data_IF_247699845773
#
_entry.id   IF_247699845773
#
_cell.length_a   1.000
_cell.length_b   1.000
_cell.length_c   1.000
_cell.angle_alpha   90.00
_cell.angle_beta   90.00
_cell.angle_gamma   90.00
#
_symmetry.space_group_name_H-M   'P 1'
#
loop_
_entity.id
_entity.type
_entity.pdbx_description
1 polymer ?
#
# COMPACT_ATOMS: atom_id res chain seq x y z
N UNK A 1 -75.94 -17.99 121.84
CA UNK A 1 -75.20 -16.60 121.63
C UNK A 1 -73.98 -17.01 120.26
N UNK A 2 -74.67 -16.81 119.16
CA UNK A 2 -74.12 -17.06 117.87
C UNK A 2 -74.07 -15.70 117.19
N UNK A 3 -73.40 -15.06 117.24
CA UNK A 3 -73.53 -13.84 116.42
C UNK A 3 -73.66 -14.29 114.26
N UNK A 4 -74.67 -14.03 114.13
CA UNK A 4 -75.11 -14.41 112.68
C UNK A 4 -74.83 -12.80 111.92
N UNK A 5 -73.26 -12.60 111.85
CA UNK A 5 -73.30 -11.10 111.56
C UNK A 5 -72.86 -10.48 110.26
N UNK A 6 -74.06 -9.31 110.04
CA UNK A 6 -74.21 -9.25 108.54
C UNK A 6 -73.56 -8.94 107.54
N UNK A 7 -73.53 -9.44 106.66
CA UNK A 7 -72.85 -10.02 105.24
C UNK A 7 -71.79 -9.03 105.02
N UNK A 8 -70.42 -8.84 104.95
CA UNK A 8 -69.71 -7.82 104.22
C UNK A 8 -69.80 -7.32 103.07
N UNK A 9 -69.17 -6.58 102.54
CA UNK A 9 -68.87 -6.19 100.89
C UNK A 9 -68.25 -7.82 100.09
N UNK A 10 -67.31 -8.38 100.73
CA UNK A 10 -66.53 -9.31 100.49
C UNK A 10 -67.72 -10.56 100.69
N UNK A 11 -68.37 -10.85 100.87
CA UNK A 11 -69.10 -11.88 100.86
C UNK A 11 -70.64 -11.60 99.87
N UNK A 12 -70.91 -10.80 99.51
CA UNK A 12 -71.84 -10.56 98.16
C UNK A 12 -70.72 -11.03 97.31
N UNK A 13 -69.77 -10.48 96.75
CA UNK A 13 -68.34 -11.07 95.80
C UNK A 13 -68.77 -12.51 95.73
N UNK A 14 -68.35 -13.00 97.18
CA UNK A 14 -68.79 -14.28 97.21
C UNK A 14 -69.36 -14.94 96.17
N UNK A 15 -70.54 -14.73 96.82
CA UNK A 15 -71.93 -15.07 96.88
C UNK A 15 -71.88 -14.87 95.23
N UNK A 16 -71.52 -13.61 94.88
CA UNK A 16 -71.91 -13.78 93.64
C UNK A 16 -70.63 -14.61 92.07
N UNK A 17 -69.52 -14.76 92.94
CA UNK A 17 -68.67 -15.74 92.55
C UNK A 17 -69.29 -17.17 92.44
N UNK A 18 -70.21 -17.88 93.49
CA UNK A 18 -70.59 -19.06 93.49
C UNK A 18 -72.00 -18.89 92.86
N UNK A 19 -72.57 -18.07 92.71
CA UNK A 19 -74.36 -17.98 91.62
C UNK A 19 -73.20 -18.23 90.14
N UNK A 20 -72.06 -17.05 89.74
CA UNK A 20 -71.90 -17.55 88.10
C UNK A 20 -71.15 -18.84 88.10
N UNK A 21 -70.56 -19.69 89.18
CA UNK A 21 -70.05 -20.97 88.43
C UNK A 21 -71.25 -21.78 89.21
N UNK A 22 -72.75 -21.87 89.68
CA UNK A 22 -73.39 -22.38 89.13
C UNK A 22 -73.80 -22.42 87.97
N UNK A 23 -74.26 -21.53 87.71
CA UNK A 23 -74.69 -21.36 85.85
C UNK A 23 -73.46 -21.44 84.79
N UNK A 24 -72.50 -20.68 85.20
CA UNK A 24 -71.60 -21.91 84.39
C UNK A 24 -71.46 -23.72 84.18
N UNK A 25 -71.86 -23.83 85.46
CA UNK A 25 -71.73 -25.44 85.52
C UNK A 25 -73.22 -25.92 84.77
N UNK A 26 -74.37 -25.66 85.12
CA UNK A 26 -75.47 -25.62 84.27
C UNK A 26 -76.09 -25.81 82.78
N UNK A 27 -74.84 -24.49 82.44
CA UNK A 27 -74.86 -24.60 80.87
C UNK A 27 -73.35 -25.23 80.41
N UNK A 28 -72.45 -26.28 81.45
CA UNK A 28 -71.67 -27.14 81.23
C UNK A 28 -72.59 -28.30 81.19
N UNK A 29 -73.88 -28.87 82.06
CA UNK A 29 -74.16 -29.94 82.45
C UNK A 29 -74.58 -30.25 80.95
N UNK A 30 -75.89 -28.92 80.24
CA UNK A 30 -76.27 -28.99 79.25
C UNK A 30 -75.89 -29.42 78.22
N UNK A 31 -74.14 -29.17 77.78
CA UNK A 31 -73.24 -30.09 77.09
C UNK A 31 -72.99 -31.12 77.39
N UNK A 32 -72.74 -31.61 78.41
CA UNK A 32 -72.12 -32.98 78.91
C UNK A 32 -72.42 -33.95 78.95
N UNK A 33 -74.20 -34.09 79.20
CA UNK A 33 -75.39 -34.97 79.57
C UNK A 33 -76.01 -34.77 78.24
N UNK A 34 -75.90 -34.07 77.34
CA UNK A 34 -76.42 -34.31 76.01
C UNK A 34 -75.52 -35.44 75.32
N UNK A 35 -75.57 -36.33 74.66
CA UNK A 35 -75.16 -37.44 73.98
C UNK A 35 -74.29 -37.12 72.63
N UNK A 36 -75.67 -36.25 72.00
CA UNK A 36 -75.12 -36.05 70.42
C UNK A 36 -74.15 -34.71 70.52
N UNK A 37 -74.42 -33.74 71.35
CA UNK A 37 -73.28 -32.49 71.75
C UNK A 37 -71.93 -32.99 72.35
N UNK A 38 -71.95 -33.88 73.01
CA UNK A 38 -70.46 -34.38 73.50
C UNK A 38 -69.89 -35.53 72.29
N UNK A 39 -70.66 -36.24 70.95
CA UNK A 39 -69.91 -37.27 70.59
C UNK A 39 -69.97 -35.89 69.50
N UNK A 40 -71.03 -35.16 68.98
CA UNK A 40 -70.35 -34.31 67.73
C UNK A 40 -70.73 -32.93 68.16
N UNK A 41 -69.74 -31.91 68.65
CA UNK A 41 -69.90 -30.70 68.76
C UNK A 41 -69.88 -29.62 68.05
N UNK A 42 -70.30 -29.47 67.09
CA UNK A 42 -69.75 -28.17 66.21
C UNK A 42 -70.68 -26.86 66.01
N UNK A 43 -69.74 -25.68 66.10
CA UNK A 43 -70.45 -24.68 65.79
C UNK A 43 -70.41 -24.34 64.89
N UNK A 44 -71.81 -24.58 63.83
CA UNK A 44 -72.21 -24.33 62.08
C UNK A 44 -72.10 -23.48 62.13
N UNK A 45 -72.48 -22.06 62.83
CA UNK A 45 -72.40 -20.80 62.52
C UNK A 45 -71.43 -20.05 61.87
N UNK A 46 -70.17 -20.90 63.51
CA UNK A 46 -68.49 -20.03 63.39
C UNK A 46 -68.30 -20.66 62.06
N UNK A 47 -68.57 -22.20 61.49
CA UNK A 47 -67.33 -23.04 60.59
C UNK A 47 -68.43 -22.07 59.56
N UNK A 48 -70.21 -21.51 59.30
CA UNK A 48 -70.50 -20.78 58.15
C UNK A 48 -69.59 -19.49 57.80
N UNK A 49 -68.80 -18.81 58.92
CA UNK A 49 -68.52 -17.58 59.12
C UNK A 49 -66.92 -17.60 58.24
N UNK A 50 -66.81 -18.73 58.96
CA UNK A 50 -65.22 -19.07 58.63
C UNK A 50 -65.10 -19.59 56.88
N UNK A 51 -65.94 -20.35 56.47
CA UNK A 51 -66.07 -20.96 54.97
C UNK A 51 -66.47 -19.04 54.33
N UNK A 52 -67.15 -18.46 54.53
CA UNK A 52 -67.49 -17.03 53.59
C UNK A 52 -66.24 -16.32 53.70
N UNK A 53 -65.49 -16.27 54.71
CA UNK A 53 -64.45 -15.49 55.05
C UNK A 53 -63.19 -16.10 54.27
N UNK A 54 -63.05 -17.52 53.59
CA UNK A 54 -61.94 -18.38 53.21
C UNK A 54 -62.50 -18.07 51.71
N UNK A 55 -63.92 -17.79 51.46
CA UNK A 55 -64.46 -17.34 50.23
C UNK A 55 -64.28 -16.17 49.94
N UNK A 56 -64.05 -15.37 50.45
CA UNK A 56 -63.69 -14.15 50.09
C UNK A 56 -62.38 -13.74 50.01
N UNK A 57 -61.74 -14.24 50.48
CA UNK A 57 -60.11 -14.73 50.47
C UNK A 57 -59.44 -14.75 49.24
N UNK A 58 -60.08 -15.95 48.87
CA UNK A 58 -60.31 -16.80 47.51
C UNK A 58 -60.78 -15.80 46.31
N UNK A 59 -61.82 -15.47 46.40
CA UNK A 59 -62.10 -14.24 45.29
C UNK A 59 -61.26 -13.31 45.43
N UNK A 60 -60.68 -12.24 46.71
CA UNK A 60 -60.20 -11.23 46.42
C UNK A 60 -58.60 -11.86 46.00
N UNK A 61 -58.07 -13.02 46.10
CA UNK A 61 -56.82 -13.35 45.74
C UNK A 61 -56.85 -13.45 43.86
N UNK A 62 -57.94 -14.28 43.45
CA UNK A 62 -58.31 -14.40 42.29
C UNK A 62 -58.38 -13.13 41.33
N UNK A 63 -58.96 -11.98 42.00
CA UNK A 63 -59.07 -10.97 41.51
C UNK A 63 -57.67 -10.09 41.44
N UNK A 64 -57.10 -10.32 42.35
CA UNK A 64 -55.24 -9.72 42.33
C UNK A 64 -54.71 -10.06 41.42
N UNK A 65 -54.94 -11.65 41.52
CA UNK A 65 -53.96 -12.72 40.12
C UNK A 65 -54.41 -12.28 38.79
N UNK A 66 -55.72 -12.20 38.38
CA UNK A 66 -55.99 -11.42 36.91
C UNK A 66 -55.89 -10.01 36.95
N UNK A 67 -55.78 -9.30 38.08
CA UNK A 67 -55.28 -7.96 37.68
C UNK A 67 -53.54 -7.84 37.16
N UNK A 68 -52.75 -8.91 37.98
CA UNK A 68 -51.87 -8.85 38.01
C UNK A 68 -50.76 -9.58 36.34
N UNK A 69 -52.18 -10.38 35.70
CA UNK A 69 -52.19 -11.16 34.31
C UNK A 69 -52.02 -9.99 33.84
N UNK A 70 -53.26 -9.37 33.80
CA UNK A 70 -54.17 -8.47 32.78
C UNK A 70 -52.65 -7.30 32.38
N UNK A 71 -52.21 -6.84 33.65
CA UNK A 71 -50.62 -6.18 33.45
C UNK A 71 -49.55 -6.36 32.72
N UNK A 72 -49.00 -7.88 32.83
CA UNK A 72 -48.00 -8.37 32.65
C UNK A 72 -48.20 -8.55 31.12
N UNK A 73 -49.69 -8.61 30.70
CA UNK A 73 -50.21 -8.77 28.70
C UNK A 73 -49.78 -7.40 28.50
N UNK A 74 -50.17 -6.01 29.40
CA UNK A 74 -49.88 -5.01 29.08
C UNK A 74 -48.81 -4.63 28.91
N UNK A 75 -47.85 -4.83 29.66
CA UNK A 75 -46.14 -4.26 29.94
C UNK A 75 -46.25 -5.37 28.60
N UNK A 76 -45.92 -6.73 28.46
CA UNK A 76 -45.33 -7.30 27.13
C UNK A 76 -45.92 -6.61 25.80
N UNK A 77 -46.77 -6.51 25.39
CA UNK A 77 -47.63 -6.09 24.27
C UNK A 77 -46.75 -4.52 24.46
N UNK A 78 -46.29 -3.65 25.24
CA UNK A 78 -45.87 -2.22 25.46
C UNK A 78 -44.19 -2.52 24.92
N UNK A 79 -43.85 -3.68 25.55
CA UNK A 79 -42.29 -4.19 24.90
C UNK A 79 -41.85 -4.55 23.91
N UNK A 80 -42.92 -5.11 23.43
CA UNK A 80 -42.56 -5.90 21.91
C UNK A 80 -42.57 -4.33 20.60
N UNK A 81 -43.46 -3.04 21.28
CA UNK A 81 -43.78 -2.17 20.23
C UNK A 81 -42.24 -1.53 20.55
N UNK A 82 -42.12 -1.29 21.91
CA UNK A 82 -40.74 -0.85 22.03
C UNK A 82 -39.40 -1.78 21.19
N UNK A 83 -39.42 -2.85 21.52
CA UNK A 83 -38.28 -3.50 20.60
C UNK A 83 -38.27 -3.28 18.87
N UNK A 84 -39.77 -3.29 18.34
CA UNK A 84 -39.89 -2.97 16.92
C UNK A 84 -39.60 -1.50 16.93
N UNK A 85 -39.69 -0.73 17.50
CA UNK A 85 -39.09 0.94 17.01
C UNK A 85 -37.83 0.84 17.07
N UNK A 86 -37.10 0.84 18.70
CA UNK A 86 -36.09 0.18 18.26
C UNK A 86 -35.00 -0.46 17.30
N UNK A 87 -35.49 -1.25 16.83
CA UNK A 87 -35.06 -1.99 15.70
C UNK A 87 -34.92 -1.57 14.46
N UNK A 88 -36.43 -0.38 13.89
CA UNK A 88 -36.47 0.22 13.07
C UNK A 88 -35.33 1.46 13.11
N UNK A 89 -35.09 1.61 14.16
CA UNK A 89 -34.33 3.01 14.56
C UNK A 89 -32.78 2.64 14.35
N UNK A 90 -32.36 1.24 14.90
CA UNK A 90 -31.44 0.45 15.09
C UNK A 90 -30.54 0.92 13.62
N UNK A 91 -31.86 0.10 12.39
CA UNK A 91 -31.67 0.20 10.82
C UNK A 91 -31.35 1.15 10.79
N UNK A 92 -32.06 2.37 10.89
CA UNK A 92 -31.77 4.14 10.15
C UNK A 92 -30.46 4.64 10.11
N UNK A 93 -29.97 4.41 12.04
CA UNK A 93 -28.68 4.93 11.88
C UNK A 93 -27.70 3.75 11.31
N UNK A 94 -27.87 2.94 11.09
CA UNK A 94 -26.61 1.88 10.50
C UNK A 94 -26.48 2.55 9.10
N UNK A 95 -28.14 2.77 8.58
CA UNK A 95 -28.10 3.35 6.96
C UNK A 95 -26.94 4.29 7.07
N UNK A 96 -28.00 5.23 7.70
CA UNK A 96 -26.91 6.79 8.16
C UNK A 96 -25.73 6.60 7.96
N UNK A 97 -24.89 5.97 8.68
CA UNK A 97 -23.55 5.28 8.95
C UNK A 97 -23.13 4.96 7.22
N UNK A 98 -23.55 3.86 6.84
CA UNK A 98 -23.42 3.29 5.68
C UNK A 98 -23.32 4.75 4.27
N UNK A 99 -24.17 5.50 4.65
CA UNK A 99 -24.44 6.34 3.39
C UNK A 99 -23.28 7.60 3.81
N UNK A 100 -22.72 7.65 5.39
CA UNK A 100 -21.96 8.82 5.67
C UNK A 100 -20.48 8.04 5.01
N UNK A 101 -20.11 7.31 5.40
CA UNK A 101 -18.69 6.32 5.00
C UNK A 101 -18.99 5.86 2.99
N UNK A 102 -20.03 5.78 2.45
CA UNK A 102 -19.77 6.19 1.04
C UNK A 102 -19.58 6.84 0.76
N UNK A 103 -19.89 7.91 1.58
CA UNK A 103 -20.08 9.80 0.61
C UNK A 103 -18.52 10.54 1.13
N UNK A 104 -17.89 9.85 2.05
CA UNK A 104 -16.87 10.51 3.15
C UNK A 104 -15.98 9.73 3.45
N UNK A 105 -16.02 8.84 3.09
CA UNK A 105 -14.57 7.75 3.69
C UNK A 105 -14.58 6.74 2.70
N UNK A 106 -14.62 6.64 1.40
CA UNK A 106 -14.47 6.67 -0.05
C UNK A 106 -12.62 6.12 0.00
N UNK A 107 -12.12 5.02 -0.37
CA UNK A 107 -10.43 5.24 -0.19
C UNK A 107 -9.99 5.85 -1.37
N UNK A 108 -11.18 6.73 -2.48
CA UNK A 108 -10.48 7.00 -3.37
C UNK A 108 -9.99 9.00 -2.97
N UNK A 109 -10.70 8.97 -1.87
CA UNK A 109 -10.57 10.71 -1.04
C UNK A 109 -9.59 10.74 -0.02
N UNK A 110 -8.88 9.38 0.52
CA UNK A 110 -7.87 9.68 1.45
C UNK A 110 -6.55 10.37 0.56
N UNK A 111 -6.02 11.24 1.53
CA UNK A 111 -5.09 12.12 1.78
C UNK A 111 -4.20 11.10 0.81
N UNK A 112 -3.51 9.75 1.20
CA UNK A 112 -2.42 9.08 0.49
C UNK A 112 -2.90 8.42 -0.68
N UNK A 113 -4.36 8.73 -1.19
CA UNK A 113 -4.90 7.55 -2.32
C UNK A 113 -3.95 8.03 -3.10
N UNK A 114 -3.28 8.66 -3.48
CA UNK A 114 -2.21 9.20 -4.77
C UNK A 114 -1.13 7.52 -4.44
N UNK A 115 -0.89 7.62 -3.88
CA UNK A 115 0.05 6.53 -3.33
C UNK A 115 -0.28 4.99 -3.71
N UNK A 116 -1.21 4.81 -3.56
CA UNK A 116 -1.79 3.60 -3.12
C UNK A 116 -2.71 3.00 -4.33
N UNK A 117 -2.94 4.17 -5.47
CA UNK A 117 -3.79 3.39 -6.51
C UNK A 117 -3.31 2.58 -7.39
N UNK A 118 -3.87 1.37 -7.60
CA UNK A 118 -3.52 0.58 -8.24
C UNK A 118 -3.21 0.61 -9.76
N UNK A 119 -3.84 2.10 -10.23
CA UNK A 119 -3.45 2.34 -11.73
C UNK A 119 -2.42 3.05 -11.71
N UNK A 120 -1.88 3.60 -10.18
CA UNK A 120 -0.84 4.73 -10.46
C UNK A 120 0.06 4.71 -11.37
N UNK A 121 0.66 3.14 -11.43
CA UNK A 121 1.80 3.06 -12.75
C UNK A 121 1.19 2.79 -14.17
N UNK A 122 -0.23 2.87 -14.29
CA UNK A 122 -0.88 3.42 -15.56
C UNK A 122 -0.83 5.05 -15.69
N UNK A 123 -1.35 5.55 -15.37
CA UNK A 123 -1.33 7.13 -15.08
C UNK A 123 -0.05 7.78 -14.78
N UNK A 124 0.76 7.51 -14.57
CA UNK A 124 1.83 8.07 -14.21
C UNK A 124 2.73 8.43 -15.47
N UNK A 125 3.60 9.67 -16.01
CA UNK A 125 3.76 9.71 -17.42
C UNK A 125 5.33 9.30 -16.94
N UNK A 126 6.06 8.90 -18.12
CA UNK A 126 7.50 8.23 -17.84
C UNK A 126 8.35 9.38 -17.23
N UNK A 127 9.48 9.04 -17.19
CA UNK A 127 10.79 10.44 -16.30
C UNK A 127 10.76 10.96 -17.17
N UNK A 128 11.32 10.74 -19.24
CA UNK A 128 11.57 11.31 -19.79
C UNK A 128 10.36 11.34 -20.78
N UNK A 129 10.17 12.34 -21.31
CA UNK A 129 9.38 12.68 -22.39
C UNK A 129 10.31 12.98 -23.75
N UNK A 130 10.78 11.67 -24.62
CA UNK A 130 11.77 12.57 -25.92
C UNK A 130 13.04 13.08 -25.22
N UNK A 131 13.70 13.67 -26.10
CA UNK A 131 15.18 13.97 -25.91
C UNK A 131 14.96 15.58 -25.26
N UNK A 132 14.28 16.65 -25.92
CA UNK A 132 14.03 17.63 -25.10
C UNK A 132 12.43 18.39 -24.44
N UNK A 133 13.01 17.24 -23.34
CA UNK A 133 11.95 17.43 -22.28
C UNK A 133 12.31 18.73 -21.25
N UNK A 134 11.34 19.68 -21.08
CA UNK A 134 12.03 20.80 -20.17
C UNK A 134 12.37 20.01 -18.63
N UNK A 135 11.42 19.07 -18.31
CA UNK A 135 11.64 18.85 -16.59
C UNK A 135 12.88 18.38 -16.61
N UNK A 136 13.77 17.60 -17.24
CA UNK A 136 14.83 17.06 -17.31
C UNK A 136 15.80 17.74 -17.25
N UNK A 137 15.84 18.49 -15.70
CA UNK A 137 17.15 19.30 -15.73
C UNK A 137 18.25 18.23 -14.90
N UNK A 138 19.84 18.87 -14.97
CA UNK A 138 20.81 17.97 -15.04
C UNK A 138 20.72 17.66 -13.48
N UNK A 139 19.79 17.79 -12.34
CA UNK A 139 19.72 17.35 -10.84
C UNK A 139 18.93 16.05 -11.12
N UNK A 140 18.10 16.07 -12.46
CA UNK A 140 16.92 14.90 -12.39
C UNK A 140 18.41 13.62 -13.20
N UNK A 141 19.10 13.61 -13.61
CA UNK A 141 19.86 12.61 -14.10
C UNK A 141 19.63 11.60 -14.84
N UNK A 142 18.44 12.27 -15.65
CA UNK A 142 17.79 11.44 -17.28
C UNK A 142 18.10 11.91 -18.32
N UNK A 143 18.95 12.42 -18.40
CA UNK A 143 19.87 13.37 -19.65
C UNK A 143 21.17 13.51 -19.31
N UNK A 144 22.16 12.82 -20.15
CA UNK A 144 23.66 12.98 -20.23
C UNK A 144 23.99 13.19 -21.57
N UNK A 145 25.23 14.59 -21.07
CA UNK A 145 25.77 14.84 -22.61
C UNK A 145 26.23 13.93 -23.18
N UNK A 146 26.47 13.03 -22.91
CA UNK A 146 28.00 11.77 -23.44
C UNK A 146 26.70 10.36 -24.21
N UNK A 147 25.49 10.78 -23.47
CA UNK A 147 24.43 9.60 -24.35
C UNK A 147 24.39 9.46 -25.82
N UNK A 148 24.36 10.66 -26.44
CA UNK A 148 24.49 10.78 -27.37
C UNK A 148 25.94 10.13 -27.97
N UNK A 149 25.83 9.19 -29.14
CA UNK A 149 26.84 8.89 -30.08
C UNK A 149 27.31 9.75 -31.08
N UNK A 150 27.97 9.41 -31.68
CA UNK A 150 28.54 10.46 -32.53
C UNK A 150 27.15 10.28 -33.79
N UNK A 151 26.87 11.59 -34.27
CA UNK A 151 25.79 11.52 -35.13
C UNK A 151 25.63 10.80 -36.53
N UNK A 152 24.62 10.47 -37.32
CA UNK A 152 25.13 10.05 -38.73
C UNK A 152 25.70 10.85 -39.65
N UNK A 153 25.31 12.46 -39.16
CA UNK A 153 25.77 13.72 -39.95
C UNK A 153 27.29 13.65 -39.83
N UNK A 154 27.47 13.71 -38.24
CA UNK A 154 29.31 13.95 -38.00
C UNK A 154 30.14 13.31 -38.82
N UNK A 155 29.29 11.55 -38.49
CA UNK A 155 30.29 10.69 -38.95
C UNK A 155 29.79 10.92 -40.72
N UNK A 156 29.28 11.49 -41.71
CA UNK A 156 29.19 11.65 -42.71
C UNK A 156 30.11 12.39 -42.81
N UNK A 157 29.98 14.09 -42.30
CA UNK A 157 31.58 14.78 -42.09
C UNK A 157 32.81 14.13 -42.44
N UNK A 158 32.79 13.26 -41.13
CA UNK A 158 34.37 12.66 -40.63
C UNK A 158 34.74 11.94 -41.88
N UNK A 159 34.05 10.91 -42.22
CA UNK A 159 34.08 10.01 -43.99
C UNK A 159 34.48 11.34 -45.18
N UNK A 160 33.53 12.32 -45.18
CA UNK A 160 33.92 13.37 -46.34
C UNK A 160 35.62 13.79 -46.25
N UNK A 161 35.53 14.10 -44.74
CA UNK A 161 37.19 15.15 -44.74
C UNK A 161 38.22 14.32 -44.59
N UNK A 162 37.75 12.59 -44.43
CA UNK A 162 38.93 11.67 -44.82
C UNK A 162 39.37 11.51 -46.13
N UNK A 163 37.95 11.74 -47.00
CA UNK A 163 38.27 11.27 -48.31
C UNK A 163 39.16 12.21 -49.16
N UNK A 164 38.87 13.52 -48.66
CA UNK A 164 39.29 14.54 -49.04
C UNK A 164 41.01 14.70 -48.61
N UNK A 165 41.74 14.24 -47.58
CA UNK A 165 42.36 14.33 -47.09
C UNK A 165 43.50 13.18 -47.74
N UNK A 166 42.70 11.89 -48.06
CA UNK A 166 43.16 10.64 -49.14
C UNK A 166 43.72 11.08 -50.18
N UNK A 167 42.60 12.00 -50.75
CA UNK A 167 42.96 12.95 -52.31
C UNK A 167 44.24 13.33 -52.07
N UNK A 168 43.96 14.23 -50.95
CA UNK A 168 45.15 14.90 -51.73
C UNK A 168 46.82 14.28 -51.13
N UNK A 169 46.94 13.66 -50.33
CA UNK A 169 47.66 13.04 -50.38
C UNK A 169 48.07 12.04 -51.18
N UNK A 170 47.45 11.69 -51.81
CA UNK A 170 47.46 10.52 -53.38
C UNK A 170 48.27 11.67 -54.49
N UNK A 171 46.92 12.81 -54.64
CA UNK A 171 48.24 13.98 -55.56
C UNK A 171 49.10 14.26 -55.01
N UNK A 172 49.61 14.11 -54.01
CA UNK A 172 51.08 15.09 -53.45
C UNK A 172 51.93 13.69 -53.77
N UNK A 173 51.65 12.92 -53.39
CA UNK A 173 52.57 12.04 -53.77
C UNK A 173 52.65 11.15 -55.70
N UNK A 174 51.56 11.39 -56.10
CA UNK A 174 51.84 11.26 -57.41
C UNK A 174 52.59 12.69 -58.08
N UNK A 175 52.18 13.43 -57.94
CA UNK A 175 53.47 14.80 -57.97
C UNK A 175 54.82 14.61 -57.62
N UNK A 176 55.40 13.93 -56.69
CA UNK A 176 56.48 13.78 -56.03
C UNK A 176 57.43 12.32 -56.75
N UNK A 177 56.53 11.43 -57.07
CA UNK A 177 56.91 10.50 -58.17
C UNK A 177 57.26 10.90 -59.56
N UNK A 178 56.50 11.84 -59.81
CA UNK A 178 56.83 12.12 -61.63
C UNK A 178 57.90 13.15 -60.89
N UNK A 179 58.18 13.99 -60.09
CA UNK A 179 59.25 14.66 -59.82
C UNK A 179 60.90 14.05 -60.09
N UNK A 180 60.27 12.64 -59.16
CA UNK A 180 61.76 11.98 -58.91
C UNK A 180 62.02 11.03 -60.63
N UNK A 181 61.08 10.85 -61.14
CA UNK A 181 60.85 9.93 -62.62
C UNK A 181 61.91 11.12 -63.24
N UNK A 182 61.55 12.42 -63.41
CA UNK A 182 61.91 13.24 -64.14
C UNK A 182 63.12 13.82 -64.07
N UNK A 183 63.40 13.69 -62.81
CA UNK A 183 64.96 14.01 -61.81
C UNK A 183 65.85 12.39 -62.17
N UNK A 184 65.40 11.60 -61.96
CA UNK A 184 65.84 10.08 -62.41
C UNK A 184 66.17 10.23 -63.85
N UNK A 185 65.62 10.61 -64.72
CA UNK A 185 65.33 10.71 -66.30
C UNK A 185 66.94 11.56 -67.00
N UNK A 186 67.24 12.74 -65.92
CA UNK A 186 67.87 13.61 -66.80
C UNK A 186 68.89 13.26 -66.08
N UNK A 187 69.37 12.53 -64.58
CA UNK A 187 70.41 11.99 -64.09
C UNK A 187 70.92 11.10 -65.39
N UNK A 188 70.15 9.67 -65.34
CA UNK A 188 70.46 9.12 -66.79
C UNK A 188 70.91 9.62 -67.89
N UNK A 189 70.68 11.00 -68.17
CA UNK A 189 70.98 11.62 -69.56
C UNK A 189 71.76 12.16 -69.44
N UNK A 190 72.38 12.55 -68.39
CA UNK A 190 73.90 13.28 -67.91
C UNK A 190 74.67 12.19 -67.60
N UNK A 191 74.58 10.89 -67.07
CA UNK A 191 75.02 10.14 -66.88
C UNK A 191 75.82 9.49 -68.37
N UNK A 192 74.96 9.29 -68.97
CA UNK A 192 75.19 8.92 -70.35
C UNK A 192 75.90 9.66 -71.17
N UNK A 193 75.96 11.21 -71.17
CA UNK A 193 76.50 12.09 -71.90
C UNK A 193 77.82 12.39 -71.39
N UNK A 194 78.07 12.05 -69.93
CA UNK A 194 79.17 12.42 -69.76
C UNK A 194 80.26 11.07 -69.63
N UNK A 195 79.80 9.92 -69.90
CA UNK A 195 80.09 8.41 -70.29
C UNK A 195 80.23 8.60 -71.56
N UNK A 196 80.15 9.25 -72.62
CA UNK A 196 80.06 9.22 -74.29
C UNK A 196 81.26 10.59 -74.52
N UNK A 197 81.05 11.59 -73.14
CA UNK A 197 82.31 12.26 -73.77
C UNK A 197 83.67 12.04 -73.17
N UNK A 198 83.75 10.94 -71.44
CA UNK A 198 85.01 10.31 -71.49
C UNK A 198 85.58 9.81 -72.34
N UNK A 199 84.56 8.82 -72.96
CA UNK A 199 84.90 7.75 -74.07
C UNK A 199 85.58 8.90 -75.23
N UNK A 200 84.66 9.41 -75.87
CA UNK A 200 85.69 10.41 -76.93
C UNK A 200 86.92 11.31 -76.44
N UNK A 201 87.00 11.11 -74.80
CA UNK A 201 88.10 11.80 -74.85
C UNK A 201 89.79 10.59 -74.56
N UNK A 202 89.09 9.91 -73.98
CA UNK A 202 90.12 8.70 -73.93
C UNK A 202 90.59 8.22 -75.66
N UNK A 203 89.41 8.49 -76.65
CA UNK A 203 90.17 8.05 -77.83
C UNK A 203 91.26 8.97 -78.18
N UNK A 204 90.81 9.74 -77.98
CA UNK A 204 91.61 10.85 -78.28
C UNK A 204 92.97 11.15 -78.01
N UNK A 205 93.18 11.23 -76.01
CA UNK A 205 94.17 10.75 -75.95
C UNK A 205 94.85 9.40 -76.58
N UNK A 206 94.57 8.22 -76.32
CA UNK A 206 95.21 7.23 -77.67
C UNK A 206 95.28 7.73 -78.99
N UNK A 207 94.82 8.23 -79.38
CA UNK A 207 95.32 8.64 -80.97
C UNK A 207 96.37 9.59 -80.59
N UNK A 208 96.00 10.79 -79.72
CA UNK A 208 97.16 11.68 -79.43
C UNK A 208 98.77 10.88 -78.70
N UNK A 209 98.70 10.32 -77.96
CA UNK A 209 99.87 9.06 -77.66
C UNK A 209 100.34 8.57 -78.59
N UNK A 210 99.61 7.80 -79.43
CA UNK A 210 99.70 6.94 -81.24
C UNK A 210 100.62 8.16 -81.61
N UNK A 211 100.52 9.27 -82.15
CA UNK A 211 100.97 10.49 -82.76
C UNK A 211 102.74 10.74 -82.53
N UNK A 212 102.45 10.51 -80.83
CA UNK A 212 103.61 10.95 -80.29
C UNK A 212 104.70 10.23 -80.42
N UNK A 213 104.10 8.92 -79.97
CA UNK A 213 105.23 7.46 -80.13
C UNK A 213 105.61 7.71 -81.19
N UNK A 214 104.49 8.24 -82.41
CA UNK A 214 104.85 7.82 -84.02
C UNK A 214 106.19 8.92 -84.02
N UNK A 215 105.78 10.19 -83.80
CA UNK A 215 106.82 11.35 -84.03
C UNK A 215 108.34 11.13 -83.32
N UNK A 216 108.14 10.49 -81.73
CA UNK A 216 109.14 10.07 -81.38
C UNK A 216 110.07 8.88 -81.77
N UNK A 217 109.31 8.03 -82.73
CA UNK A 217 110.12 6.99 -83.67
C UNK A 217 110.83 7.96 -84.56
N UNK A 218 109.88 8.60 -85.66
CA UNK A 218 110.66 8.86 -85.96
C UNK A 218 112.11 9.86 -86.33
N UNK A 219 111.80 10.68 -84.70
CA UNK A 219 112.79 11.66 -84.62
C UNK A 219 114.06 10.99 -84.05
N UNK A 220 113.50 9.74 -83.58
CA UNK A 220 114.85 9.14 -83.25
C UNK A 220 115.62 8.13 -84.87
N UNK A 221 114.60 7.72 -85.68
CA UNK A 221 115.44 7.11 -86.68
C UNK A 221 116.24 8.16 -87.18
N UNK A 222 115.64 9.37 -87.09
CA UNK A 222 116.67 10.80 -87.94
C UNK A 222 117.87 11.01 -87.25
N UNK A 223 117.67 10.70 -85.57
CA UNK A 223 119.01 10.79 -85.13
C UNK A 223 120.13 9.56 -85.46
N UNK A 224 119.88 8.44 -85.70
CA UNK A 224 120.08 7.56 -86.01
C UNK A 224 120.94 7.46 -87.27
N UNK A 225 120.17 8.05 -88.35
CA UNK A 225 120.73 8.24 -89.13
C UNK A 225 121.92 9.54 -89.80
N UNK A 226 122.39 9.77 -88.51
CA UNK A 226 122.83 11.41 -88.54
C UNK A 226 124.36 10.85 -87.76
N UNK A 227 124.57 9.37 -87.25
CA UNK A 227 125.92 9.12 -87.33
C UNK A 227 126.75 7.80 -88.15
#
# INVERSE_FOLDING_TARGET
>A
MLNIGKPLPKDHAEVAKHVKARLFDEERKKRIFNPTTRTIGIDKDALDKQVQEKKILREQEQARNQAYSNKLLQDCATSLQLDEQNKKKQKEIDLEILEFRKKYQAPETRREYDIYDPLQCRKGQPSRIGDDDPRTTLSSVQRFEGEEGITKEQKAEQIQQQRVWLEMQIREKNMTREENKNVERTWQETEHTTVQRAMALASLENECRKKLIEANYRYNQALVSVF
#
